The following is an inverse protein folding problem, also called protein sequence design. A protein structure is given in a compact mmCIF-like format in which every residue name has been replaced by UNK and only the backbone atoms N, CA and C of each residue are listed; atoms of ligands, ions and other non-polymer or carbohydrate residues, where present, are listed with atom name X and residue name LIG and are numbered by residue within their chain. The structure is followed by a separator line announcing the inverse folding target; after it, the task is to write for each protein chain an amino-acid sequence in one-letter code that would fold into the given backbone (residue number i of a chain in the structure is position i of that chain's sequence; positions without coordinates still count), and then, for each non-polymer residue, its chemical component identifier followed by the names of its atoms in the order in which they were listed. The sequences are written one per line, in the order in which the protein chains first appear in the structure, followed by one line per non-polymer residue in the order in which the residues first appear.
data_IF_002878729954
#
_entry.id   IF_002878729954
#
_cell.length_a   1.000
_cell.length_b   1.000
_cell.length_c   1.000
_cell.angle_alpha   90.00
_cell.angle_beta   90.00
_cell.angle_gamma   90.00
#
_symmetry.space_group_name_H-M   'P 1'
#
loop_
_entity.id
_entity.type
_entity.pdbx_description
1 polymer ?
#
# COMPACT_ATOMS: atom_id res chain seq x y z
N UNK A 1 -5.07 33.04 -27.80
CA UNK A 1 -4.64 32.82 -26.00
C UNK A 1 -5.82 31.78 -25.33
N UNK A 2 -5.76 30.65 -24.63
CA UNK A 2 -6.41 29.74 -24.01
C UNK A 2 -6.19 29.69 -22.69
N UNK A 3 -7.42 29.76 -21.85
CA UNK A 3 -7.14 29.53 -20.48
C UNK A 3 -8.46 30.25 -19.54
N UNK A 4 -8.04 30.15 -18.11
CA UNK A 4 -8.99 30.31 -17.04
C UNK A 4 -9.04 31.74 -17.27
N UNK A 5 -7.91 32.36 -17.77
CA UNK A 5 -8.30 34.52 -17.28
C UNK A 5 -9.43 35.12 -18.32
N UNK A 6 -9.91 36.08 -17.55
CA UNK A 6 -10.56 36.90 -18.15
C UNK A 6 -10.34 37.34 -19.21
N UNK A 7 -9.12 37.51 -19.59
CA UNK A 7 -8.29 38.39 -20.82
C UNK A 7 -8.32 36.79 -21.68
N UNK A 8 -8.42 35.68 -21.87
CA UNK A 8 -7.87 34.99 -22.59
C UNK A 8 -9.21 34.85 -24.09
N UNK A 9 -8.53 34.57 -25.01
CA UNK A 9 -9.69 34.58 -26.30
C UNK A 9 -10.65 33.12 -26.23
N UNK A 10 -10.49 32.06 -26.03
CA UNK A 10 -11.20 30.90 -25.14
C UNK A 10 -10.62 31.31 -23.98
N UNK A 11 -12.01 31.14 -22.70
CA UNK A 11 -11.54 31.17 -21.83
C UNK A 11 -12.46 29.63 -21.51
N UNK A 12 -11.71 28.86 -21.10
CA UNK A 12 -11.73 27.47 -20.73
C UNK A 12 -12.00 27.42 -19.44
N UNK A 13 -13.48 27.71 -18.31
CA UNK A 13 -13.84 27.84 -16.98
C UNK A 13 -14.89 27.50 -16.74
N UNK A 14 -15.07 26.34 -16.18
CA UNK A 14 -16.21 25.35 -16.01
C UNK A 14 -16.78 25.13 -14.40
N UNK A 15 -16.36 26.01 -13.68
CA UNK A 15 -16.59 27.01 -12.55
C UNK A 15 -15.68 25.81 -11.41
N UNK A 16 -15.78 24.95 -11.84
CA UNK A 16 -15.38 24.11 -10.75
C UNK A 16 -14.07 23.05 -11.01
N UNK A 17 -13.39 23.77 -12.63
CA UNK A 17 -12.43 22.70 -12.99
C UNK A 17 -10.65 23.60 -12.17
N UNK A 18 -10.22 23.19 -11.06
CA UNK A 18 -9.02 23.96 -11.29
C UNK A 18 -8.01 23.46 -12.02
N UNK A 19 -8.25 22.26 -13.09
CA UNK A 19 -7.19 21.54 -14.07
C UNK A 19 -6.29 22.52 -15.66
N UNK A 20 -7.37 23.62 -15.68
CA UNK A 20 -6.69 24.55 -16.35
C UNK A 20 -6.09 25.68 -15.99
N UNK A 21 -4.59 26.47 -16.32
CA UNK A 21 -3.92 27.04 -15.69
C UNK A 21 -4.73 28.72 -16.28
N UNK A 22 -4.47 29.75 -15.53
CA UNK A 22 -5.38 31.17 -16.06
C UNK A 22 -4.83 31.65 -17.31
N UNK A 23 -3.79 31.33 -17.81
CA UNK A 23 -3.13 31.15 -19.26
C UNK A 23 -2.44 30.11 -19.60
N UNK A 24 -2.99 29.02 -20.50
CA UNK A 24 -2.77 27.80 -20.61
C UNK A 24 -1.70 27.43 -21.84
N UNK A 25 -2.59 27.70 -22.77
CA UNK A 25 -1.91 27.46 -23.86
C UNK A 25 -2.43 28.84 -25.01
N UNK A 26 -1.00 29.12 -25.94
CA UNK A 26 -1.71 29.57 -27.36
C UNK A 26 -1.67 28.90 -28.72
N UNK A 27 -2.71 29.04 -29.21
CA UNK A 27 -2.91 28.50 -30.70
C UNK A 27 -2.78 29.92 -31.65
N UNK A 28 -1.90 29.68 -32.87
CA UNK A 28 -2.45 30.24 -34.14
C UNK A 28 -1.61 29.40 -35.15
N UNK A 29 -0.92 30.32 -36.10
CA UNK A 29 -0.44 30.39 -37.42
C UNK A 29 0.75 30.09 -36.75
N UNK A 30 1.70 28.90 -37.42
CA UNK A 30 3.23 28.89 -37.75
C UNK A 30 3.46 29.19 -39.21
N UNK A 31 2.96 28.97 -40.18
CA UNK A 31 2.81 29.18 -41.72
C UNK A 31 1.35 29.86 -42.41
N UNK A 32 1.74 29.69 -43.76
CA UNK A 32 0.72 30.24 -44.38
C UNK A 32 -0.92 29.53 -44.37
N UNK A 33 -0.68 27.96 -43.92
CA UNK A 33 -2.08 26.96 -43.80
C UNK A 33 -1.45 25.98 -42.50
N UNK A 34 -0.24 25.91 -42.02
CA UNK A 34 0.21 25.34 -40.65
C UNK A 34 -0.56 26.66 -39.68
N UNK A 35 -0.97 25.51 -38.99
CA UNK A 35 -1.52 25.65 -37.24
C UNK A 35 -0.68 25.06 -36.17
N UNK A 36 -0.45 25.45 -35.37
CA UNK A 36 -0.13 25.03 -33.76
C UNK A 36 -0.47 25.41 -32.79
N UNK A 37 -0.38 24.66 -31.71
CA UNK A 37 -0.33 24.87 -30.67
C UNK A 37 0.59 25.02 -29.57
N UNK A 38 0.76 25.80 -28.52
CA UNK A 38 1.94 25.83 -27.45
C UNK A 38 1.41 25.67 -26.02
N UNK A 39 1.93 25.16 -25.53
CA UNK A 39 1.73 25.01 -23.81
C UNK A 39 2.40 26.30 -23.15
N UNK A 40 1.72 27.16 -22.86
CA UNK A 40 2.77 28.80 -22.20
C UNK A 40 2.85 28.07 -20.90
N UNK A 41 3.63 27.06 -20.06
CA UNK A 41 3.96 27.16 -19.03
C UNK A 41 2.88 26.32 -18.52
N UNK A 42 1.65 25.72 -18.40
CA UNK A 42 0.48 24.97 -17.51
C UNK A 42 0.52 23.96 -16.84
N UNK A 43 0.07 24.53 -15.67
CA UNK A 43 0.33 23.01 -14.62
C UNK A 43 -0.06 21.40 -15.12
N UNK A 44 -1.14 21.23 -15.66
CA UNK A 44 -1.26 19.92 -16.25
C UNK A 44 -1.09 20.01 -17.34
N UNK A 45 -0.60 20.37 -18.51
CA UNK A 45 -0.06 20.22 -19.83
C UNK A 45 -1.02 20.13 -20.80
N UNK A 46 -0.82 20.42 -22.06
CA UNK A 46 -1.18 20.25 -23.20
C UNK A 46 -0.90 19.25 -23.82
N UNK A 47 -2.02 18.43 -24.36
CA UNK A 47 -1.74 16.69 -25.00
C UNK A 47 -2.42 17.10 -26.51
N UNK A 48 -2.26 16.40 -27.52
CA UNK A 48 -2.59 16.01 -28.79
C UNK A 48 -2.35 14.69 -29.05
N UNK A 49 -4.04 14.14 -29.40
CA UNK A 49 -3.80 12.56 -29.77
C UNK A 49 -3.11 12.00 -28.21
N UNK A 50 -3.91 12.22 -27.28
CA UNK A 50 -3.41 11.91 -25.66
C UNK A 50 -1.81 11.98 -25.54
N UNK A 51 -0.98 12.31 -26.21
CA UNK A 51 0.52 12.77 -26.02
C UNK A 51 0.68 13.97 -25.65
N UNK A 52 1.25 14.18 -24.42
CA UNK A 52 1.45 15.45 -24.09
C UNK A 52 2.61 16.21 -24.63
N UNK A 53 2.48 17.45 -25.15
CA UNK A 53 3.69 18.30 -25.61
C UNK A 53 4.32 19.01 -24.83
N UNK A 54 6.08 19.65 -25.48
CA UNK A 54 6.58 20.08 -25.10
C UNK A 54 6.08 21.40 -24.30
N UNK A 55 6.51 21.83 -23.19
CA UNK A 55 6.39 23.33 -22.64
C UNK A 55 7.02 24.79 -23.40
N UNK A 56 6.67 26.10 -23.87
CA UNK A 56 7.14 26.53 -25.00
C UNK A 56 7.55 26.42 -26.24
N UNK A 57 7.18 24.84 -26.86
CA UNK A 57 7.48 24.91 -28.38
C UNK A 57 6.37 24.56 -29.01
N UNK A 58 6.07 25.21 -30.31
CA UNK A 58 5.25 25.08 -31.08
C UNK A 58 4.87 23.29 -31.46
N UNK A 59 3.95 22.94 -31.47
CA UNK A 59 3.64 21.91 -31.91
C UNK A 59 2.25 21.84 -32.78
N UNK A 60 2.54 21.42 -33.80
CA UNK A 60 1.86 21.45 -35.76
C UNK A 60 0.40 20.36 -35.19
N UNK A 61 -0.56 21.02 -35.69
CA UNK A 61 -1.76 20.34 -35.70
C UNK A 61 -2.51 19.58 -37.09
N UNK A 62 -2.70 18.57 -37.35
CA UNK A 62 -3.03 17.96 -38.46
C UNK A 62 -4.08 17.48 -38.30
N UNK A 63 -5.07 17.56 -39.64
CA UNK A 63 -6.89 16.94 -39.83
C UNK A 63 -6.85 16.11 -38.75
N UNK A 64 -7.95 16.18 -37.66
CA UNK A 64 -8.46 15.18 -37.20
C UNK A 64 -7.90 15.02 -35.68
N UNK A 65 -6.96 15.68 -35.34
CA UNK A 65 -6.22 15.24 -34.00
C UNK A 65 -7.04 16.07 -32.96
N UNK A 66 -6.72 15.37 -32.01
CA UNK A 66 -7.48 15.94 -30.56
C UNK A 66 -6.80 16.49 -29.56
N UNK A 67 -6.80 17.65 -29.43
CA UNK A 67 -6.03 18.91 -28.62
C UNK A 67 -6.70 18.47 -27.43
N UNK A 68 -6.79 18.62 -26.17
CA UNK A 68 -6.67 18.27 -24.86
C UNK A 68 -5.41 19.23 -23.87
N UNK A 69 -6.36 20.00 -23.19
CA UNK A 69 -6.06 21.10 -21.90
C UNK A 69 -6.29 20.49 -21.16
N UNK A 70 -5.23 20.30 -20.13
CA UNK A 70 -5.16 19.92 -18.86
C UNK A 70 -5.60 18.29 -18.57
N UNK A 71 -5.77 17.76 -17.46
CA UNK A 71 -5.92 15.97 -17.40
C UNK A 71 -6.72 15.62 -18.54
N UNK A 72 -5.66 14.67 -19.39
CA UNK A 72 -6.86 13.78 -20.46
C UNK A 72 -7.03 12.74 -19.64
N UNK A 73 -8.03 12.39 -19.23
CA UNK A 73 -8.81 10.85 -18.99
C UNK A 73 -9.05 10.40 -20.09
N UNK A 74 -8.97 8.68 -19.70
CA UNK A 74 -8.62 7.54 -20.61
C UNK A 74 -10.42 7.64 -21.77
N UNK A 75 -11.82 8.39 -21.63
CA UNK A 75 -12.56 8.23 -22.13
C UNK A 75 -12.63 8.84 -23.75
N UNK A 76 -13.22 8.23 -24.95
CA UNK A 76 -13.41 8.55 -25.84
C UNK A 76 -14.39 9.93 -26.01
N UNK A 77 -14.48 10.88 -26.69
CA UNK A 77 -15.70 11.90 -26.62
C UNK A 77 -16.18 11.89 -28.23
N UNK A 78 -17.33 11.80 -28.55
CA UNK A 78 -17.88 11.51 -29.77
C UNK A 78 -17.50 12.67 -30.56
N UNK A 79 -17.64 12.96 -31.95
CA UNK A 79 -17.35 13.91 -32.53
C UNK A 79 -18.56 14.63 -32.84
N UNK A 80 -18.14 15.71 -32.30
CA UNK A 80 -19.59 17.20 -32.34
C UNK A 80 -20.32 17.78 -31.60
N UNK A 81 -19.84 17.32 -29.67
CA UNK A 81 -20.53 17.99 -28.90
C UNK A 81 -19.31 18.79 -27.81
N UNK A 82 -19.74 19.72 -27.79
CA UNK A 82 -18.82 20.46 -26.52
C UNK A 82 -19.25 19.40 -25.15
N UNK A 83 -18.02 18.64 -24.65
CA UNK A 83 -18.22 17.87 -23.28
C UNK A 83 -17.37 18.87 -22.10
N UNK A 84 -18.52 19.25 -21.26
CA UNK A 84 -18.07 19.05 -20.30
C UNK A 84 -19.25 19.17 -19.12
N UNK A 85 -20.16 18.56 -18.77
CA UNK A 85 -20.31 17.82 -17.39
C UNK A 85 -19.00 17.73 -16.34
N UNK A 86 -18.18 17.20 -16.76
CA UNK A 86 -16.91 16.36 -16.29
C UNK A 86 -15.46 17.23 -16.00
N UNK A 87 -14.96 18.55 -16.49
CA UNK A 87 -14.70 19.29 -16.21
C UNK A 87 -13.15 19.19 -17.18
N UNK A 88 -13.11 18.20 -18.78
CA UNK A 88 -12.26 18.10 -19.62
C UNK A 88 -12.65 18.91 -20.96
N UNK A 89 -11.36 19.39 -21.52
CA UNK A 89 -11.84 20.41 -22.66
C UNK A 89 -11.15 19.64 -23.79
N UNK A 90 -11.40 18.63 -24.26
CA UNK A 90 -10.93 18.45 -25.84
C UNK A 90 -11.77 18.56 -27.13
N UNK A 91 -10.90 19.16 -27.73
CA UNK A 91 -10.93 19.54 -29.33
C UNK A 91 -10.24 18.71 -30.45
N UNK A 92 -11.47 18.89 -31.26
CA UNK A 92 -10.89 18.34 -32.44
C UNK A 92 -10.89 19.39 -33.61
N UNK A 93 -8.94 19.39 -33.85
CA UNK A 93 -9.10 19.96 -35.17
C UNK A 93 -9.48 19.60 -36.40
N UNK A 94 -9.69 20.85 -37.30
CA UNK A 94 -10.32 19.93 -38.99
C UNK A 94 -9.98 21.21 -39.50
N UNK A 95 -9.39 20.44 -40.62
CA UNK A 95 -9.09 20.92 -41.83
C UNK A 95 -10.12 20.72 -42.72
N UNK A 96 -9.89 20.34 -44.20
CA UNK A 96 -11.26 20.19 -44.98
C UNK A 96 -10.95 19.18 -46.07
N UNK A 97 -11.70 18.27 -46.49
CA UNK A 97 -12.26 17.50 -47.57
C UNK A 97 -11.82 15.77 -47.35
N UNK A 98 -12.32 14.62 -48.05
CA UNK A 98 -12.74 13.66 -48.32
C UNK A 98 -12.66 12.44 -49.09
N UNK A 99 -13.15 10.86 -48.60
CA UNK A 99 -12.88 9.56 -49.17
C UNK A 99 -13.62 8.59 -48.80
N UNK A 100 -14.03 7.29 -49.70
CA UNK A 100 -14.38 5.90 -49.38
C UNK A 100 -13.86 4.49 -50.03
N UNK A 101 -14.72 3.50 -49.27
CA UNK A 101 -13.86 2.07 -49.56
C UNK A 101 -14.63 0.66 -50.09
N UNK A 102 -14.29 -0.67 -49.90
CA UNK A 102 -15.12 -1.79 -50.11
C UNK A 102 -14.85 -3.11 -49.29
N UNK A 103 -15.19 -4.45 -50.23
CA UNK A 103 -15.24 -5.65 -49.30
C UNK A 103 -15.84 -7.34 -50.26
N UNK A 104 -15.40 -7.99 -49.10
CA UNK A 104 -16.03 -9.94 -49.05
C UNK A 104 -14.91 -10.87 -50.15
N UNK A 105 -15.15 -12.05 -49.56
CA UNK A 105 -15.97 -13.40 -48.98
C UNK A 105 -15.31 -14.83 -49.31
N UNK A 106 -15.92 -16.10 -49.11
CA UNK A 106 -15.44 -17.80 -48.87
C UNK A 106 -17.10 -18.64 -49.17
N UNK A 107 -16.64 -19.62 -49.67
CA UNK A 107 -17.28 -21.11 -49.89
C UNK A 107 -16.94 -22.67 -48.80
N UNK A 108 -17.82 -23.99 -49.32
CA UNK A 108 -17.85 -24.93 -48.48
C UNK A 108 -18.42 -26.28 -49.49
N UNK A 109 -19.07 -27.63 -49.16
CA UNK A 109 -18.19 -28.91 -48.19
C UNK A 109 -18.82 -30.34 -48.31
N UNK A 110 -18.65 -31.26 -48.20
CA UNK A 110 -19.25 -32.87 -48.16
C UNK A 110 -18.39 -33.76 -48.89
N UNK A 111 -18.78 -35.34 -48.51
CA UNK A 111 -19.88 -36.71 -47.66
C UNK A 111 -19.26 -37.94 -47.09
N UNK A 112 -19.83 -38.89 -47.75
CA UNK A 112 -19.39 -40.14 -46.91
C UNK A 112 -20.26 -41.60 -47.09
N UNK A 113 -20.09 -43.12 -46.93
CA UNK A 113 -20.74 -44.21 -46.95
C UNK A 113 -20.72 -45.56 -45.67
N UNK A 114 -21.93 -46.37 -45.73
CA UNK A 114 -21.52 -47.64 -45.21
C UNK A 114 -21.84 -48.25 -43.77
N UNK A 115 -23.01 -48.13 -42.99
CA UNK A 115 -23.38 -47.72 -41.26
C UNK A 115 -23.05 -49.15 -40.61
N UNK A 116 -22.57 -50.03 -41.23
CA UNK A 116 -22.72 -51.20 -39.72
C UNK A 116 -21.16 -51.52 -39.40
N UNK A 117 -20.73 -51.47 -40.52
CA UNK A 117 -18.33 -51.75 -40.50
C UNK A 117 -18.68 -50.52 -40.39
N UNK A 118 -18.91 -49.51 -40.56
CA UNK A 118 -18.45 -48.18 -40.41
C UNK A 118 -18.84 -47.59 -38.84
N UNK A 119 -19.64 -48.40 -38.40
CA UNK A 119 -19.92 -48.48 -36.97
C UNK A 119 -18.25 -48.66 -35.87
N UNK A 120 -17.80 -49.72 -36.51
CA UNK A 120 -16.54 -50.19 -36.17
C UNK A 120 -15.77 -49.94 -36.39
N UNK A 121 -15.24 -49.49 -37.84
CA UNK A 121 -14.41 -48.54 -38.34
C UNK A 121 -14.24 -47.37 -38.01
N UNK A 122 -15.51 -46.60 -37.66
CA UNK A 122 -14.95 -44.94 -37.53
C UNK A 122 -14.83 -45.18 -35.89
N UNK A 123 -15.16 -46.27 -35.37
CA UNK A 123 -14.76 -46.43 -33.83
C UNK A 123 -13.08 -46.67 -34.06
N UNK A 124 -12.49 -47.49 -34.92
CA UNK A 124 -11.09 -47.72 -34.87
C UNK A 124 -10.43 -46.25 -34.77
N UNK A 125 -10.91 -45.65 -36.44
CA UNK A 125 -10.73 -44.30 -36.67
C UNK A 125 -10.79 -43.35 -35.55
N UNK A 126 -11.96 -43.43 -35.08
CA UNK A 126 -12.18 -42.34 -33.80
C UNK A 126 -10.69 -42.69 -32.64
N UNK A 127 -10.95 -44.09 -32.47
CA UNK A 127 -9.43 -44.07 -31.26
C UNK A 127 -8.24 -43.80 -31.67
N UNK A 128 -7.94 -43.77 -32.91
CA UNK A 128 -6.62 -43.62 -33.56
C UNK A 128 -6.51 -42.49 -33.76
N UNK A 129 -7.47 -41.07 -34.38
CA UNK A 129 -7.51 -40.15 -34.00
C UNK A 129 -7.15 -39.66 -33.05
N UNK A 130 -8.19 -40.63 -31.65
CA UNK A 130 -8.20 -40.20 -30.11
C UNK A 130 -6.80 -40.06 -29.63
N UNK A 131 -5.90 -41.45 -29.81
CA UNK A 131 -4.70 -41.77 -29.41
C UNK A 131 -3.21 -40.63 -30.39
N UNK A 132 -3.37 -40.12 -31.62
CA UNK A 132 -2.88 -39.66 -32.24
C UNK A 132 -2.92 -38.48 -31.73
N UNK A 133 -4.21 -37.69 -31.49
CA UNK A 133 -4.46 -36.15 -30.85
C UNK A 133 -3.94 -36.67 -29.28
N UNK A 134 -3.73 -37.19 -28.72
CA UNK A 134 -3.34 -38.03 -27.32
C UNK A 134 -1.42 -37.71 -27.84
N UNK A 135 -1.17 -38.23 -28.14
CA UNK A 135 0.45 -38.18 -28.84
C UNK A 135 1.00 -36.53 -28.82
N UNK A 136 0.20 -36.46 -29.65
CA UNK A 136 0.19 -35.01 -30.13
C UNK A 136 0.02 -34.09 -28.87
N UNK A 137 -0.69 -34.04 -27.95
CA UNK A 137 -0.98 -33.18 -26.82
C UNK A 137 0.19 -33.70 -25.72
N UNK A 138 0.56 -34.83 -26.09
CA UNK A 138 1.63 -35.11 -24.83
C UNK A 138 3.25 -34.49 -25.32
N UNK A 139 3.00 -34.81 -26.78
CA UNK A 139 4.09 -33.40 -27.33
C UNK A 139 4.39 -32.45 -27.25
N UNK A 140 3.47 -31.29 -26.80
CA UNK A 140 3.10 -30.43 -26.90
C UNK A 140 3.30 -30.37 -25.70
N UNK A 141 3.18 -30.96 -24.45
CA UNK A 141 3.04 -30.49 -23.13
C UNK A 141 4.86 -30.81 -22.53
N UNK A 142 5.53 -31.80 -23.46
CA UNK A 142 7.01 -32.11 -23.40
C UNK A 142 7.60 -31.25 -23.61
N UNK A 143 7.21 -30.28 -24.82
CA UNK A 143 7.82 -28.94 -25.90
C UNK A 143 7.68 -27.67 -24.34
N UNK A 144 6.58 -27.41 -24.01
CA UNK A 144 5.87 -26.88 -23.05
C UNK A 144 6.95 -26.80 -21.63
N UNK A 145 7.58 -28.07 -21.25
CA UNK A 145 7.48 -28.67 -19.69
C UNK A 145 9.43 -28.01 -19.96
N UNK A 146 9.96 -28.32 -21.55
CA UNK A 146 11.31 -28.22 -21.67
C UNK A 146 11.45 -26.62 -21.87
N UNK A 147 10.72 -25.57 -22.51
CA UNK A 147 10.40 -24.60 -22.61
C UNK A 147 10.40 -23.50 -21.22
N UNK A 148 9.23 -23.71 -20.44
CA UNK A 148 9.61 -23.84 -18.96
C UNK A 148 10.63 -24.22 -18.12
N UNK A 149 11.33 -25.33 -18.18
CA UNK A 149 12.25 -25.13 -17.23
C UNK A 149 13.86 -24.91 -18.43
N UNK A 150 13.70 -24.58 -19.43
CA UNK A 150 14.71 -23.54 -20.21
C UNK A 150 14.70 -21.88 -19.42
N UNK A 151 13.35 -21.29 -19.36
CA UNK A 151 12.83 -20.24 -18.54
C UNK A 151 13.14 -20.25 -17.34
N UNK A 152 12.95 -21.13 -16.75
CA UNK A 152 13.34 -21.18 -15.32
C UNK A 152 14.80 -21.26 -14.98
N UNK A 153 15.45 -21.75 -16.12
CA UNK A 153 17.12 -21.46 -16.15
C UNK A 153 17.87 -20.45 -15.92
N UNK A 154 16.75 -19.36 -17.48
CA UNK A 154 17.78 -18.30 -17.56
C UNK A 154 17.13 -17.10 -16.47
N UNK A 155 15.73 -17.15 -15.85
CA UNK A 155 15.14 -16.52 -15.04
C UNK A 155 16.32 -16.75 -13.55
N UNK A 156 16.54 -17.89 -13.23
CA UNK A 156 18.57 -18.23 -12.22
C UNK A 156 19.17 -17.41 -12.35
N UNK A 157 19.80 -17.76 -13.52
CA UNK A 157 20.82 -16.89 -14.46
C UNK A 157 20.79 -15.28 -13.81
N UNK A 158 19.82 -14.37 -14.17
CA UNK A 158 19.48 -13.31 -14.56
C UNK A 158 19.16 -12.80 -12.95
N UNK A 159 18.73 -13.58 -11.70
CA UNK A 159 18.20 -13.42 -10.75
C UNK A 159 20.02 -14.00 -9.30
N UNK A 160 20.99 -14.29 -10.32
CA UNK A 160 22.26 -14.22 -9.24
C UNK A 160 23.03 -13.30 -10.27
N UNK A 161 22.61 -12.57 -11.38
CA UNK A 161 23.42 -10.78 -11.56
C UNK A 161 22.61 -10.32 -10.84
N UNK A 162 21.37 -9.91 -10.40
CA UNK A 162 20.68 -8.71 -9.74
C UNK A 162 21.17 -9.25 -7.83
N UNK A 163 21.75 -10.18 -7.92
CA UNK A 163 22.27 -10.11 -6.18
C UNK A 163 23.67 -9.85 -5.96
N UNK A 164 24.63 -10.35 -7.41
CA UNK A 164 25.35 -9.59 -7.05
C UNK A 164 25.53 -8.12 -7.33
N UNK A 165 24.61 -7.42 -8.45
CA UNK A 165 24.45 -6.09 -8.31
C UNK A 165 23.64 -5.26 -7.07
N UNK A 166 23.03 -5.92 -6.44
CA UNK A 166 22.57 -5.79 -5.17
C UNK A 166 23.79 -5.07 -3.71
N UNK A 167 24.87 -6.48 -3.90
CA UNK A 167 25.88 -6.07 -3.14
C UNK A 167 26.79 -5.06 -3.78
N UNK A 168 26.68 -5.06 -4.77
CA UNK A 168 27.62 -3.72 -5.30
C UNK A 168 26.79 -2.27 -5.13
N UNK A 169 26.02 -2.80 -5.12
CA UNK A 169 24.78 -1.28 -4.28
C UNK A 169 24.95 -1.00 -3.12
N UNK A 170 24.62 -2.11 -2.51
CA UNK A 170 25.20 -2.07 -0.72
C UNK A 170 26.07 -1.24 -0.42
N UNK A 171 27.17 -2.17 -0.66
CA UNK A 171 28.92 -1.41 -0.97
C UNK A 171 28.79 -0.15 -1.07
N UNK A 172 28.83 0.52 -2.56
CA UNK A 172 28.24 1.93 -2.63
C UNK A 172 27.50 2.45 -1.71
N UNK A 173 26.60 2.25 -1.11
CA UNK A 173 25.13 2.92 0.05
C UNK A 173 26.22 3.03 1.33
N UNK A 174 26.73 2.10 1.52
CA UNK A 174 27.48 2.33 3.04
C UNK A 174 28.99 3.10 2.92
N UNK A 175 29.22 3.33 1.74
CA UNK A 175 30.13 4.09 1.57
C UNK A 175 29.72 5.60 1.47
N UNK A 176 28.97 5.40 0.91
CA UNK A 176 27.99 7.42 0.51
C UNK A 176 27.73 7.65 2.34
N UNK A 177 27.13 6.84 2.95
CA UNK A 177 26.64 6.92 4.29
C UNK A 177 27.96 7.08 5.28
N UNK A 178 29.12 6.51 5.13
CA UNK A 178 30.49 7.01 5.84
C UNK A 178 30.74 8.38 4.55
N UNK A 179 30.56 8.69 4.04
CA UNK A 179 31.29 9.66 3.18
C UNK A 179 30.35 11.27 3.76
N UNK A 180 28.82 10.98 4.06
CA UNK A 180 27.96 11.74 4.54
C UNK A 180 28.49 12.00 6.24
N UNK A 181 28.24 10.96 6.71
CA UNK A 181 28.61 10.80 8.56
C UNK A 181 29.92 11.73 8.28
N UNK A 182 30.77 11.37 7.73
CA UNK A 182 32.36 12.61 7.26
C UNK A 182 32.03 13.82 7.34
N UNK A 183 31.02 14.10 6.18
CA UNK A 183 30.55 15.54 6.00
C UNK A 183 30.42 16.52 7.09
N UNK A 184 28.81 15.64 7.92
CA UNK A 184 28.39 15.90 8.78
C UNK A 184 29.36 16.13 9.98
N UNK A 185 30.20 15.50 10.56
CA UNK A 185 30.99 15.54 11.22
C UNK A 185 31.99 16.47 11.31
N UNK A 186 32.54 17.09 9.69
CA UNK A 186 33.43 18.01 9.56
C UNK A 186 32.61 19.17 9.40
N UNK A 187 31.13 19.50 9.38
CA UNK A 187 30.68 20.88 9.41
C UNK A 187 30.19 20.64 10.85
N UNK A 188 30.04 19.77 11.57
CA UNK A 188 30.08 19.92 13.12
C UNK A 188 31.32 20.45 14.16
N UNK A 189 32.07 20.05 13.60
CA UNK A 189 33.47 20.53 13.78
C UNK A 189 33.53 21.79 13.14
N UNK A 190 33.57 22.45 12.19
CA UNK A 190 33.29 23.92 11.85
C UNK A 190 32.16 24.70 12.38
N UNK A 191 30.97 24.03 12.88
CA UNK A 191 30.00 25.02 13.64
C UNK A 191 30.31 25.23 15.08
N UNK A 192 31.15 24.39 15.64
CA UNK A 192 31.80 24.11 16.97
C UNK A 192 32.66 26.08 17.27
N UNK A 193 33.30 25.90 15.81
CA UNK A 193 33.65 27.34 16.19
C UNK A 193 33.34 28.65 15.97
N UNK A 194 31.39 28.63 15.87
CA UNK A 194 30.75 29.76 15.90
C UNK A 194 29.83 29.22 17.24
N UNK A 195 29.98 29.87 18.26
CA UNK A 195 29.62 29.87 19.70
C UNK A 195 27.97 30.91 19.55
N UNK A 196 27.28 30.40 20.51
CA UNK A 196 26.07 30.84 21.23
C UNK A 196 24.71 30.67 20.10
N UNK A 197 24.59 29.25 19.90
CA UNK A 197 23.10 29.17 19.74
C UNK A 197 22.58 28.59 21.18
N UNK A 198 21.20 28.82 21.82
CA UNK A 198 20.83 28.07 23.43
C UNK A 198 20.72 27.11 22.77
N UNK A 199 21.26 26.01 24.01
CA UNK A 199 21.38 24.68 23.61
C UNK A 199 20.62 24.41 24.83
N UNK A 200 19.49 23.92 24.36
CA UNK A 200 18.58 22.77 25.33
C UNK A 200 18.97 22.07 25.77
N UNK A 201 18.92 21.71 27.37
CA UNK A 201 19.71 20.55 27.95
C UNK A 201 18.43 19.70 27.73
N UNK A 202 19.14 18.21 28.33
CA UNK A 202 18.66 16.85 28.62
C UNK A 202 16.98 17.04 28.81
N UNK A 203 17.49 17.64 30.17
CA UNK A 203 15.96 17.38 30.85
C UNK A 203 14.81 18.56 30.66
N UNK A 204 15.41 19.60 29.95
CA UNK A 204 14.46 20.30 29.29
C UNK A 204 13.28 19.49 27.74
N UNK A 205 14.48 18.68 26.89
CA UNK A 205 13.58 17.84 26.19
C UNK A 205 12.57 16.98 26.55
N UNK A 206 13.43 16.50 28.10
CA UNK A 206 12.81 15.02 28.60
C UNK A 206 11.11 15.87 29.48
N UNK A 207 11.14 16.90 30.02
CA UNK A 207 10.11 17.94 30.28
C UNK A 207 8.35 17.70 28.84
N UNK A 208 9.38 18.21 28.21
CA UNK A 208 8.51 18.74 26.97
C UNK A 208 7.78 17.91 26.15
N UNK A 209 8.82 16.39 25.73
CA UNK A 209 8.72 15.55 24.59
C UNK A 209 8.16 14.24 25.07
N UNK A 210 8.45 13.99 26.59
CA UNK A 210 8.21 12.75 26.85
C UNK A 210 6.26 12.47 26.85
N UNK A 211 6.13 11.24 26.87
CA UNK A 211 4.92 10.60 26.60
C UNK A 211 4.24 10.18 28.18
N UNK A 212 3.34 11.55 28.55
CA UNK A 212 2.62 10.86 30.02
C UNK A 212 2.25 9.25 30.33
N UNK A 213 2.25 8.20 29.63
CA UNK A 213 1.63 7.06 29.62
C UNK A 213 2.77 6.18 29.56
N UNK A 214 4.13 6.30 29.19
CA UNK A 214 5.42 5.24 29.30
C UNK A 214 6.87 6.37 30.31
N UNK A 215 6.50 7.76 30.54
CA UNK A 215 7.40 8.63 31.07
C UNK A 215 8.41 8.68 30.00
N UNK A 216 8.70 7.68 28.78
CA UNK A 216 10.15 8.11 27.73
C UNK A 216 9.18 8.95 26.25
N UNK A 217 10.69 9.79 26.15
CA UNK A 217 10.22 10.30 24.71
C UNK A 217 8.75 9.77 23.77
N UNK A 218 8.33 10.50 23.29
CA UNK A 218 7.08 10.21 22.18
C UNK A 218 7.86 10.28 20.67
N UNK A 219 7.30 8.68 20.51
CA UNK A 219 7.61 7.92 19.72
C UNK A 219 6.49 7.71 18.74
N UNK A 220 6.69 8.49 17.46
CA UNK A 220 5.29 8.49 16.51
C UNK A 220 4.40 9.59 17.04
N UNK A 221 4.45 10.51 17.68
CA UNK A 221 3.63 11.49 18.39
C UNK A 221 2.26 11.80 17.76
N UNK A 222 1.29 11.43 18.12
CA UNK A 222 0.12 10.83 18.36
C UNK A 222 -0.86 12.04 19.12
N UNK A 223 -1.38 12.97 18.74
CA UNK A 223 -2.47 13.89 19.36
C UNK A 223 -3.74 13.40 19.25
N UNK A 224 -4.79 12.97 20.33
CA UNK A 224 -5.71 12.94 20.96
C UNK A 224 -7.02 13.81 20.02
N UNK A 225 -7.03 13.51 19.04
CA UNK A 225 -8.46 15.23 18.60
C UNK A 225 -9.79 14.66 18.99
N UNK A 226 -10.24 15.98 20.27
CA UNK A 226 -10.59 17.46 19.64
C UNK A 226 -9.28 18.02 21.12
N UNK A 227 -9.18 17.21 22.06
CA UNK A 227 -8.33 17.56 23.02
C UNK A 227 -6.80 18.26 22.76
N UNK A 228 -6.21 17.27 22.07
CA UNK A 228 -4.81 17.90 21.31
C UNK A 228 -3.54 17.34 22.25
N UNK A 229 -4.36 16.52 23.29
CA UNK A 229 -2.73 15.85 24.20
C UNK A 229 -2.33 14.66 23.64
N UNK A 230 -1.26 14.48 23.42
CA UNK A 230 -0.12 13.80 22.69
C UNK A 230 0.51 12.68 23.59
N UNK A 231 0.80 11.88 22.37
CA UNK A 231 1.46 10.49 23.41
C UNK A 231 2.09 9.56 22.09
N UNK A 232 2.80 8.54 22.68
CA UNK A 232 3.55 8.07 21.63
C UNK A 232 2.10 6.62 20.84
N UNK A 233 2.26 6.48 19.61
CA UNK A 233 0.97 6.10 19.34
C UNK A 233 0.37 4.75 19.47
N UNK A 234 1.92 3.59 19.65
CA UNK A 234 0.97 2.42 20.41
C UNK A 234 0.34 2.85 21.49
N UNK A 235 1.30 3.56 22.70
CA UNK A 235 0.35 3.85 23.73
C UNK A 235 -1.22 4.14 23.89
N UNK A 236 -1.16 5.24 23.00
CA UNK A 236 -2.56 6.04 23.02
C UNK A 236 -3.56 4.61 22.14
N UNK A 237 -2.74 3.88 21.40
CA UNK A 237 -3.65 3.21 20.87
C UNK A 237 -4.24 2.01 21.92
N UNK A 238 -2.71 1.21 22.90
CA UNK A 238 -3.53 0.44 23.75
C UNK A 238 -4.14 1.18 24.74
N UNK A 239 -4.23 2.27 24.99
CA UNK A 239 -5.08 2.97 25.86
C UNK A 239 -6.63 2.62 25.29
N UNK A 240 -6.63 3.15 24.13
CA UNK A 240 -8.05 3.17 23.47
C UNK A 240 -8.57 1.74 23.10
N UNK A 241 -8.06 0.55 23.36
CA UNK A 241 -8.50 -0.33 23.33
C UNK A 241 -8.81 -1.05 24.60
N UNK A 242 -8.18 -0.57 25.36
CA UNK A 242 -8.67 -1.30 27.24
C UNK A 242 -9.87 -0.62 27.63
N UNK A 243 -10.34 0.55 27.27
CA UNK A 243 -11.58 1.30 27.24
C UNK A 243 -12.62 0.04 27.37
N UNK A 244 -13.97 -0.21 28.07
CA UNK A 244 -15.14 -1.51 28.32
C UNK A 244 -15.95 0.22 27.58
N UNK A 245 -17.09 -1.22 27.15
CA UNK A 245 -18.38 -0.22 26.62
C UNK A 245 -18.08 0.85 25.28
N UNK A 246 -16.30 0.59 24.55
CA UNK A 246 -16.55 1.33 23.55
C UNK A 246 -16.65 2.77 23.14
N UNK A 247 -15.87 3.39 24.42
CA UNK A 247 -15.46 4.93 24.67
C UNK A 247 -13.62 4.68 23.99
N UNK A 248 -13.17 6.12 23.66
CA UNK A 248 -12.16 5.79 23.30
C UNK A 248 -11.85 7.22 24.21
N UNK A 249 -11.39 7.24 25.39
CA UNK A 249 -10.94 8.58 26.20
C UNK A 249 -9.85 8.99 26.21
N UNK A 250 -9.04 10.71 26.09
CA UNK A 250 -7.79 10.99 26.16
C UNK A 250 -7.07 10.41 27.70
N UNK A 251 -6.18 10.04 27.23
CA UNK A 251 -5.80 9.44 29.29
C UNK A 251 -5.63 10.96 29.86
N UNK A 252 -5.36 11.47 29.19
CA UNK A 252 -5.19 12.77 30.16
C UNK A 252 -6.08 13.77 30.80
N UNK A 253 -6.95 13.83 30.06
CA UNK A 253 -8.30 14.87 29.94
C UNK A 253 -9.83 13.81 29.87
N UNK A 254 -9.45 12.24 29.88
CA UNK A 254 -10.64 11.71 29.35
C UNK A 254 -12.00 12.43 28.39
N UNK A 255 -11.12 13.48 27.72
CA UNK A 255 -12.29 13.43 26.59
C UNK A 255 -12.57 12.62 25.35
N UNK A 256 -13.72 12.51 25.03
CA UNK A 256 -13.89 11.50 23.71
C UNK A 256 -12.45 11.93 22.12
N UNK A 257 -11.98 10.53 22.44
CA UNK A 257 -10.69 10.48 21.16
C UNK A 257 -11.48 10.33 20.01
N UNK A 258 -11.87 11.31 18.88
CA UNK A 258 -13.09 11.68 17.63
C UNK A 258 -11.68 11.30 16.31
N UNK A 259 -10.49 11.13 16.63
CA UNK A 259 -9.60 10.78 15.94
C UNK A 259 -7.89 10.78 16.36
N UNK A 260 -7.12 10.81 15.59
CA UNK A 260 -5.64 10.39 16.22
C UNK A 260 -4.84 11.12 14.76
N UNK A 261 -4.17 12.03 15.35
CA UNK A 261 -3.51 12.79 14.50
C UNK A 261 -2.13 12.76 14.87
N UNK A 262 -1.32 12.04 13.43
CA UNK A 262 -0.02 11.71 13.48
C UNK A 262 0.76 13.32 13.29
N UNK A 263 1.83 13.50 14.28
CA UNK A 263 1.99 14.73 14.16
C UNK A 263 3.63 14.96 13.83
N UNK A 264 4.19 14.58 12.64
CA UNK A 264 5.57 14.13 12.21
C UNK A 264 6.49 15.69 12.80
N UNK A 265 5.88 16.62 12.60
CA UNK A 265 6.53 17.83 13.14
C UNK A 265 7.44 17.28 14.48
N UNK A 266 6.83 17.17 15.70
CA UNK A 266 7.05 16.88 16.63
C UNK A 266 8.28 15.56 16.63
N UNK A 267 7.94 14.69 15.84
CA UNK A 267 8.69 13.67 15.24
C UNK A 267 10.29 14.06 14.97
N UNK A 268 10.34 14.57 14.13
CA UNK A 268 10.93 15.29 13.19
C UNK A 268 12.36 16.49 13.93
N UNK A 269 11.33 17.22 15.18
CA UNK A 269 11.98 18.24 16.02
C UNK A 269 12.77 17.60 17.15
N UNK A 270 12.20 16.34 17.35
CA UNK A 270 12.82 15.66 18.66
C UNK A 270 14.03 15.28 17.79
N UNK A 271 13.93 14.47 16.99
CA UNK A 271 15.09 13.62 16.09
C UNK A 271 15.94 14.32 15.94
N UNK A 272 16.08 15.94 15.69
CA UNK A 272 17.01 16.83 14.89
C UNK A 272 17.63 17.61 16.69
N UNK A 273 16.76 17.52 17.36
CA UNK A 273 17.03 18.08 18.84
C UNK A 273 18.26 16.86 19.78
N UNK A 274 17.45 15.88 19.58
CA UNK A 274 18.47 15.07 20.21
C UNK A 274 19.69 14.05 19.45
N UNK A 275 19.71 14.58 18.01
CA UNK A 275 20.80 14.26 17.36
C UNK A 275 22.10 15.51 17.46
N UNK A 276 21.19 16.71 18.45
CA UNK A 276 22.93 17.65 18.65
C UNK A 276 22.89 17.60 20.15
N UNK A 277 22.11 17.04 21.23
CA UNK A 277 22.38 16.19 22.19
C UNK A 277 23.33 15.17 22.17
N UNK A 278 22.78 14.12 21.86
CA UNK A 278 23.81 12.81 21.36
C UNK A 278 23.51 11.99 22.45
N UNK A 279 24.52 11.25 22.96
CA UNK A 279 24.82 10.04 23.98
C UNK A 279 23.88 9.03 24.21
N UNK A 280 22.98 8.46 25.09
CA UNK A 280 22.41 7.54 25.33
C UNK A 280 21.07 8.05 25.28
N UNK A 281 20.55 8.99 25.43
CA UNK A 281 19.54 9.89 25.21
C UNK A 281 18.63 9.59 23.74
N UNK A 282 19.52 10.01 22.78
CA UNK A 282 19.53 9.38 21.36
C UNK A 282 19.26 7.97 21.13
N UNK A 283 20.59 7.18 21.51
CA UNK A 283 20.16 5.70 21.19
C UNK A 283 18.86 4.92 21.88
N UNK A 284 18.20 5.65 23.09
CA UNK A 284 17.28 4.79 23.78
C UNK A 284 16.06 5.65 22.78
N UNK A 285 16.25 6.72 22.21
CA UNK A 285 15.09 7.14 21.09
C UNK A 285 15.04 6.32 19.69
N UNK A 286 16.37 6.48 19.13
CA UNK A 286 16.61 5.22 17.94
C UNK A 286 15.95 3.97 18.33
N UNK A 287 16.31 3.25 19.38
CA UNK A 287 16.00 1.94 19.95
C UNK A 287 14.57 1.72 19.28
N UNK A 288 13.71 3.08 20.26
CA UNK A 288 12.16 2.79 20.28
C UNK A 288 11.59 2.63 18.78
N UNK A 289 11.91 4.29 18.30
CA UNK A 289 11.28 4.10 16.51
C UNK A 289 11.91 2.88 15.46
N UNK A 290 12.84 1.96 16.13
CA UNK A 290 12.92 1.12 15.80
C UNK A 290 12.24 -0.07 16.19
N UNK A 291 11.76 -0.54 17.36
CA UNK A 291 10.86 -0.99 18.01
C UNK A 291 9.41 -0.90 17.28
N UNK A 292 9.19 0.30 17.17
CA UNK A 292 7.68 0.51 16.68
C UNK A 292 7.78 0.41 15.32
N UNK A 293 8.63 0.53 14.43
CA UNK A 293 8.92 0.35 12.89
C UNK A 293 8.47 -1.52 12.69
N UNK A 294 9.56 -1.78 13.72
CA UNK A 294 9.38 -3.64 13.83
C UNK A 294 8.18 -4.12 14.14
N UNK A 295 7.06 -3.09 14.85
CA UNK A 295 5.90 -3.75 15.36
C UNK A 295 4.74 -3.27 14.10
N UNK A 296 5.22 -2.91 12.95
CA UNK A 296 4.29 -2.43 12.24
C UNK A 296 4.83 -2.90 10.96
N UNK A 297 5.35 -3.73 11.02
CA UNK A 297 6.38 -4.34 9.68
C UNK A 297 5.99 -6.04 10.36
N UNK A 298 5.37 -6.43 11.53
CA UNK A 298 4.74 -7.15 12.26
C UNK A 298 3.52 -7.39 11.96
N UNK A 299 2.74 -5.98 11.81
CA UNK A 299 0.68 -6.13 12.10
C UNK A 299 1.11 -6.62 10.05
N UNK A 300 1.68 -5.88 9.11
CA UNK A 300 1.82 -6.19 7.72
C UNK A 300 2.01 -7.43 7.65
N UNK A 301 3.13 -8.44 8.20
CA UNK A 301 3.00 -9.52 7.57
C UNK A 301 2.28 -10.65 8.53
N UNK A 302 1.49 -10.51 9.00
CA UNK A 302 0.18 -10.91 9.60
C UNK A 302 -0.81 -10.60 9.12
N UNK A 303 -0.68 -10.07 8.40
CA UNK A 303 -2.40 -9.19 7.33
C UNK A 303 -2.02 -10.15 6.36
N UNK A 304 -0.92 -10.37 5.51
CA UNK A 304 -0.38 -11.17 4.53
C UNK A 304 -0.53 -12.32 4.77
N UNK A 305 0.04 -12.64 5.52
CA UNK A 305 -0.63 -14.13 6.46
C UNK A 305 -1.88 -14.92 6.83
N UNK A 306 -2.67 -13.64 6.58
CA UNK A 306 -3.79 -13.62 7.37
C UNK A 306 -4.81 -13.95 6.14
N UNK A 307 -4.36 -13.42 4.46
CA UNK A 307 -4.84 -13.15 3.49
C UNK A 307 -4.61 -14.73 2.82
N UNK A 308 -3.19 -15.16 3.40
CA UNK A 308 -3.30 -16.36 2.61
C UNK A 308 -3.63 -17.67 3.58
N UNK A 309 -4.08 -17.61 4.55
CA UNK A 309 -4.63 -18.77 5.60
C UNK A 309 -5.80 -18.36 4.57
N UNK A 310 -6.75 -17.44 4.61
CA UNK A 310 -7.80 -17.49 4.36
C UNK A 310 -8.34 -18.03 2.50
N UNK A 311 -7.08 -17.70 1.94
CA UNK A 311 -7.28 -18.46 0.59
C UNK A 311 -7.05 -19.91 0.19
N UNK A 312 -5.35 -20.23 1.29
CA UNK A 312 -5.14 -21.62 1.06
C UNK A 312 -6.43 -22.85 2.12
N UNK A 313 -7.21 -22.15 2.71
CA UNK A 313 -8.14 -23.14 3.56
C UNK A 313 -7.61 -23.20 4.85
N UNK A 314 -6.20 -23.07 5.18
CA UNK A 314 -5.51 -23.56 6.33
C UNK A 314 -5.29 -22.52 7.24
N UNK A 315 -6.60 -23.34 8.46
CA UNK A 315 -6.52 -22.45 9.48
C UNK A 315 -5.06 -22.20 10.37
N UNK A 316 -5.09 -21.01 10.83
CA UNK A 316 -4.23 -20.82 11.88
C UNK A 316 -4.97 -21.69 13.29
N UNK A 317 -4.64 -21.57 14.38
CA UNK A 317 -4.59 -22.24 16.00
C UNK A 317 -5.65 -21.98 16.07
N UNK A 318 -6.94 -22.89 16.27
CA UNK A 318 -8.58 -22.43 16.53
C UNK A 318 -8.45 -22.49 18.23
N UNK A 319 -8.71 -21.78 18.75
CA UNK A 319 -8.84 -21.05 20.23
C UNK A 319 -9.56 -22.76 20.83
N UNK A 320 -11.63 -23.06 20.01
CA UNK A 320 -11.83 -23.83 20.40
C UNK A 320 -11.82 -25.41 20.76
N UNK A 321 -10.50 -25.75 19.51
CA UNK A 321 -9.82 -26.69 19.84
C UNK A 321 -8.56 -27.12 20.68
N UNK A 322 -8.32 -28.18 21.13
CA UNK A 322 -7.24 -28.82 22.35
C UNK A 322 -5.83 -28.31 21.68
N UNK A 323 -4.94 -27.51 21.83
CA UNK A 323 -3.83 -27.02 21.45
C UNK A 323 -2.87 -28.04 22.08
N UNK A 324 -1.69 -28.41 21.46
CA UNK A 324 -0.50 -28.93 21.83
C UNK A 324 0.26 -28.52 22.92
N UNK A 325 1.44 -28.92 23.27
CA UNK A 325 2.47 -28.04 24.60
C UNK A 325 3.48 -27.30 23.84
N UNK A 326 3.28 -27.37 21.94
CA UNK A 326 3.90 -26.95 21.76
C UNK A 326 3.58 -26.08 20.62
N UNK A 327 2.14 -25.87 20.60
CA UNK A 327 1.41 -24.45 19.87
C UNK A 327 0.96 -23.52 20.86
N UNK A 328 0.54 -24.09 21.82
CA UNK A 328 0.71 -23.17 23.29
C UNK A 328 1.91 -22.02 23.37
N UNK A 329 3.38 -22.75 23.28
CA UNK A 329 4.92 -22.41 23.57
C UNK A 329 4.67 -21.57 22.26
N UNK A 330 4.25 -21.41 21.14
CA UNK A 330 4.31 -20.92 20.39
C UNK A 330 3.08 -19.50 19.62
N UNK A 331 1.73 -20.25 19.95
CA UNK A 331 1.32 -18.60 20.97
C UNK A 331 1.63 -17.83 21.93
N UNK A 332 1.96 -18.24 22.60
CA UNK A 332 2.91 -17.61 24.05
C UNK A 332 3.59 -16.54 23.56
N UNK A 333 4.65 -17.01 22.70
CA UNK A 333 5.68 -16.79 21.81
C UNK A 333 5.11 -15.20 21.02
N UNK A 334 4.45 -15.82 20.27
CA UNK A 334 3.30 -14.64 19.34
C UNK A 334 2.79 -13.88 20.45
N UNK A 335 2.44 -13.83 21.35
CA UNK A 335 1.85 -12.88 22.28
C UNK A 335 3.17 -11.66 22.95
N UNK A 336 3.86 -12.30 23.46
CA UNK A 336 5.13 -11.31 23.50
C UNK A 336 5.61 -10.60 22.37
N UNK A 337 5.48 -11.28 21.38
CA UNK A 337 6.25 -10.63 20.19
C UNK A 337 5.28 -9.51 19.64
N UNK A 338 4.33 -9.65 20.00
CA UNK A 338 3.40 -8.08 19.01
C UNK A 338 2.81 -7.78 20.03
N UNK A 339 2.40 -6.31 19.61
CA UNK A 339 1.73 -4.90 20.07
C UNK A 339 0.71 -4.81 19.65
N UNK A 340 -0.18 -3.80 20.14
CA UNK A 340 -1.47 -3.08 19.93
C UNK A 340 -1.46 -4.26 18.50
N UNK A 341 -2.53 -3.48 17.14
CA UNK A 341 -2.50 -4.27 16.30
C UNK A 341 -2.41 -5.26 15.96
N UNK A 342 -0.93 -5.53 15.98
CA UNK A 342 -0.64 -6.81 15.50
C UNK A 342 -0.73 -8.01 16.55
N UNK A 343 -1.08 -7.73 17.78
CA UNK A 343 -1.13 -8.58 18.89
C UNK A 343 -2.71 -8.86 19.03
N UNK A 344 -3.54 -8.11 18.23
CA UNK A 344 -5.23 -7.69 18.06
C UNK A 344 -5.18 -9.03 17.16
N UNK A 345 -4.70 -8.19 15.74
CA UNK A 345 -5.20 -9.15 14.77
C UNK A 345 -4.34 -10.64 14.98
N UNK A 346 -3.11 -11.23 15.70
CA UNK A 346 -2.94 -12.21 16.06
C UNK A 346 -3.72 -13.54 16.96
N UNK A 347 -5.05 -12.70 17.80
CA UNK A 347 -5.35 -13.60 18.62
C UNK A 347 -6.96 -13.49 17.89
N UNK A 348 -7.53 -12.70 16.67
CA UNK A 348 -8.47 -12.76 15.82
C UNK A 348 -8.55 -14.28 15.15
N UNK A 349 -6.73 -13.81 14.35
CA UNK A 349 -6.46 -15.20 13.65
C UNK A 349 -6.26 -16.81 14.01
N UNK A 350 -6.40 -16.77 15.79
CA UNK A 350 -6.84 -17.61 16.76
C UNK A 350 -8.09 -18.07 16.57
N UNK A 351 -8.73 -17.41 16.45
CA UNK A 351 -10.58 -16.92 16.71
C UNK A 351 -11.14 -16.34 18.34
N UNK A 352 -9.58 -15.81 18.66
CA UNK A 352 -9.81 -15.29 19.87
C UNK A 352 -9.96 -13.84 19.68
N UNK A 353 -11.58 -13.62 19.88
CA UNK A 353 -11.94 -12.11 20.13
C UNK A 353 -13.13 -11.54 21.35
N UNK A 354 -13.35 -10.46 21.30
CA UNK A 354 -14.32 -10.13 22.44
C UNK A 354 -15.40 -10.80 22.21
N UNK A 355 -16.17 -11.13 21.05
CA UNK A 355 -17.41 -11.55 20.87
C UNK A 355 -17.38 -13.07 20.98
N UNK A 356 -16.09 -13.78 20.93
CA UNK A 356 -16.00 -15.35 21.05
C UNK A 356 -16.06 -15.54 22.58
N UNK A 357 -15.16 -14.49 23.29
CA UNK A 357 -15.04 -14.77 25.22
C UNK A 357 -16.30 -14.42 25.68
N UNK A 358 -17.37 -13.33 24.70
CA UNK A 358 -18.60 -12.71 25.67
C UNK A 358 -19.61 -14.16 25.23
N UNK A 359 -19.69 -15.07 24.24
CA UNK A 359 -20.94 -15.76 23.63
C UNK A 359 -20.40 -17.65 23.47
N UNK A 360 -19.25 -17.80 24.25
CA UNK A 360 -18.65 -19.39 24.27
C UNK A 360 -18.99 -19.89 25.51
N UNK A 361 -19.52 -21.03 25.57
CA UNK A 361 -20.08 -21.53 26.69
C UNK A 361 -18.83 -21.89 27.70
N UNK A 362 -18.89 -22.38 28.98
CA UNK A 362 -18.30 -22.90 29.99
C UNK A 362 -17.14 -23.92 29.01
N UNK A 363 -17.18 -24.88 29.17
CA UNK A 363 -16.75 -25.85 28.41
C UNK A 363 -15.66 -25.56 27.51
N UNK A 364 -15.84 -24.61 26.59
CA UNK A 364 -14.99 -24.20 25.34
C UNK A 364 -13.98 -22.89 25.89
N UNK A 365 -14.39 -21.76 26.44
CA UNK A 365 -13.75 -20.73 27.67
C UNK A 365 -12.95 -21.81 28.85
N UNK A 366 -12.91 -22.94 28.64
CA UNK A 366 -12.14 -23.64 30.09
C UNK A 366 -11.00 -24.67 29.15
N UNK A 367 -11.16 -24.82 27.49
CA UNK A 367 -10.41 -25.54 26.40
C UNK A 367 -9.68 -24.17 26.00
N UNK A 368 -9.87 -22.92 26.03
CA UNK A 368 -9.67 -22.06 25.53
C UNK A 368 -8.23 -21.12 27.12
N UNK A 369 -8.80 -21.39 28.03
CA UNK A 369 -8.40 -20.93 29.19
C UNK A 369 -6.92 -22.18 29.61
N UNK A 370 -7.09 -23.18 28.83
CA UNK A 370 -6.22 -24.10 29.04
C UNK A 370 -4.89 -23.63 28.04
N UNK A 371 -5.73 -23.80 26.66
CA UNK A 371 -4.94 -23.09 25.97
C UNK A 371 -3.91 -22.19 25.81
N UNK A 372 -4.40 -21.07 26.59
CA UNK A 372 -3.96 -19.91 27.26
C UNK A 372 -3.05 -19.62 28.25
N UNK A 373 -3.01 -21.02 29.10
CA UNK A 373 -2.21 -21.80 30.32
C UNK A 373 -2.84 -20.21 31.38
N UNK A 374 -3.71 -20.13 31.43
CA UNK A 374 -4.36 -19.50 32.61
C UNK A 374 -4.61 -20.90 33.61
N UNK A 375 -3.83 -20.27 35.15
CA UNK A 375 -3.78 -21.64 36.08
C UNK A 375 -5.17 -21.47 36.82
N UNK A 376 -5.46 -20.21 36.94
CA UNK A 376 -6.65 -19.79 38.35
C UNK A 376 -7.81 -20.14 37.37
N UNK A 377 -7.86 -20.49 36.34
CA UNK A 377 -9.65 -21.12 36.05
C UNK A 377 -9.63 -22.78 35.68
N UNK A 378 -10.51 -23.46 36.31
CA UNK A 378 -10.52 -24.95 36.54
C UNK A 378 -12.16 -25.32 36.66
N UNK A 379 -12.46 -26.53 36.22
CA UNK A 379 -13.92 -27.00 36.21
C UNK A 379 -14.94 -26.82 37.42
N UNK A 380 -14.41 -26.18 38.64
CA UNK A 380 -15.17 -25.41 39.73
C UNK A 380 -15.65 -23.85 39.31
N UNK A 381 -14.79 -23.11 38.29
CA UNK A 381 -14.66 -21.83 37.99
C UNK A 381 -16.07 -21.50 37.68
N UNK A 382 -16.97 -20.21 37.57
CA UNK A 382 -18.03 -19.87 37.19
C UNK A 382 -17.80 -19.63 35.69
N UNK A 383 -18.39 -19.63 34.78
CA UNK A 383 -18.59 -19.03 33.15
C UNK A 383 -18.02 -17.48 33.02
N UNK A 384 -18.45 -16.50 34.21
CA UNK A 384 -17.82 -15.18 34.32
C UNK A 384 -16.23 -15.33 34.62
N UNK A 385 -16.29 -16.29 35.64
CA UNK A 385 -14.74 -16.17 36.28
C UNK A 385 -13.52 -16.21 34.74
N UNK A 386 -14.40 -17.73 34.13
CA UNK A 386 -13.56 -18.28 32.66
C UNK A 386 -13.31 -16.43 31.97
N UNK A 387 -14.75 -16.14 32.12
CA UNK A 387 -14.48 -14.89 30.82
C UNK A 387 -13.83 -14.02 31.17
N UNK A 388 -13.82 -13.29 32.62
CA UNK A 388 -13.07 -12.64 33.28
C UNK A 388 -11.45 -12.69 33.42
N UNK A 389 -10.44 -14.03 33.46
CA UNK A 389 -9.62 -14.32 33.57
C UNK A 389 -9.04 -14.59 32.21
N UNK A 390 -9.69 -14.95 30.88
CA UNK A 390 -9.14 -14.47 29.39
C UNK A 390 -9.11 -13.17 29.43
N UNK A 391 -10.08 -11.83 29.42
CA UNK A 391 -9.89 -10.59 29.68
C UNK A 391 -8.64 -10.06 30.09
N UNK A 392 -8.92 -10.55 31.09
CA UNK A 392 -7.29 -10.16 32.19
C UNK A 392 -6.17 -10.33 31.74
N UNK A 393 -6.05 -11.79 31.22
CA UNK A 393 -4.86 -12.02 30.31
C UNK A 393 -4.66 -11.60 29.42
N UNK A 394 -5.70 -11.23 28.31
CA UNK A 394 -5.55 -10.50 27.31
C UNK A 394 -5.05 -8.37 27.02
N UNK A 395 -5.88 -8.43 28.28
CA UNK A 395 -5.31 -7.31 28.87
C UNK A 395 -4.48 -6.70 29.90
N UNK A 396 -3.43 -7.94 30.51
CA UNK A 396 -2.38 -7.95 30.83
C UNK A 396 -0.67 -8.62 30.37
N UNK A 397 -1.04 -8.37 29.88
CA UNK A 397 0.06 -8.33 28.63
C UNK A 397 1.46 -7.38 28.20
N UNK A 398 1.30 -6.06 29.01
CA UNK A 398 1.49 -5.10 28.79
C UNK A 398 3.11 -4.77 28.54
#
# INVERSE_FOLDING_TARGET
MVGRAVAAHVRLDSGTSGYVSRKHASVGPLGADEWAVTDVGSTNGVFINRRRIAAHEPALLADGDLVTFGVASGRQVPIGELASSDGLFVYQYRAAHAEPPSKRRKPLVSRSPSPALDALESRVIELEIELESHKLRLAGMTSELEAASAQCKQLREAAEGDVKTIAELEGRATAAEAATAKAEAAAAAAKAVAGSAVALTLEELEEEFSCSICLEFMVQATAAAPCAHIFCADCLEEWCALEEEGRQSCPQCRQPVLMRLHMRLLDNTLAHMLAKVGGSALQGYNARVSAFTRNVQHYRTLLSAAEQARTSRQTFLNIKMRWTAKEQNTFQRGLRKYRGKARQLFCELAGLTPAFVASASKPVLLVAASNLRIKDVTDASTIDACRTAIINMLKGLR
#
